data_IF_197690652836
#
_entry.id   IF_197690652836
#
_cell.length_a   1.000
_cell.length_b   1.000
_cell.length_c   1.000
_cell.angle_alpha   90.00
_cell.angle_beta   90.00
_cell.angle_gamma   90.00
#
_symmetry.space_group_name_H-M   'P 1'
#
loop_
_entity.id
_entity.type
_entity.pdbx_description
1 polymer ?
#
# COMPACT_ATOMS: atom_id res chain seq x y z
N UNK A 1 -8.51 3.51 10.86
CA UNK A 1 -7.12 3.52 9.86
C UNK A 1 -7.34 4.99 9.52
N UNK A 2 -6.30 6.05 9.33
CA UNK A 2 -6.30 7.15 8.35
C UNK A 2 -6.79 8.49 9.58
N UNK A 3 -6.30 9.79 8.88
CA UNK A 3 -6.91 10.80 9.09
C UNK A 3 -6.37 12.20 8.47
N UNK A 4 -7.19 12.86 8.06
CA UNK A 4 -7.11 14.27 7.31
C UNK A 4 -5.63 15.16 7.92
N UNK A 5 -4.98 14.58 8.34
CA UNK A 5 -3.55 14.87 8.80
C UNK A 5 -2.25 14.10 8.20
N UNK A 6 -2.84 13.06 7.80
CA UNK A 6 -2.15 11.79 6.97
C UNK A 6 -1.05 11.95 6.09
N UNK A 7 -0.12 11.80 5.49
CA UNK A 7 1.06 12.46 4.33
C UNK A 7 -0.67 11.85 2.64
N UNK A 8 -1.23 10.97 3.11
CA UNK A 8 -1.75 11.01 1.64
C UNK A 8 -3.07 10.77 2.36
N UNK A 9 -4.60 11.70 2.05
CA UNK A 9 -5.20 11.31 2.06
C UNK A 9 -6.20 10.09 1.09
N UNK A 10 -6.72 8.95 1.55
CA UNK A 10 -7.39 8.23 0.79
C UNK A 10 -9.02 7.87 0.40
N UNK A 11 -8.68 8.66 -0.77
CA UNK A 11 -10.35 9.31 -1.80
C UNK A 11 -11.02 7.87 -2.11
N UNK A 12 -10.47 6.80 -2.27
CA UNK A 12 -11.21 5.58 -2.73
C UNK A 12 -10.33 4.53 -3.34
N UNK A 13 -10.64 3.33 -2.92
CA UNK A 13 -9.85 1.95 -3.56
C UNK A 13 -10.77 1.09 -3.75
N UNK A 14 -10.43 0.26 -5.00
CA UNK A 14 -11.39 -0.22 -5.26
C UNK A 14 -10.89 -1.74 -5.69
N UNK A 15 -10.97 -2.98 -5.02
CA UNK A 15 -10.75 -4.47 -5.58
C UNK A 15 -11.68 -5.17 -6.56
N UNK A 16 -11.12 -5.54 -7.55
CA UNK A 16 -12.12 -6.67 -8.57
C UNK A 16 -10.87 -7.75 -9.01
N UNK A 17 -11.78 -9.44 -8.14
CA UNK A 17 -12.75 -9.15 -7.93
C UNK A 17 -12.52 -8.63 -6.06
N UNK A 18 -13.93 -8.30 -5.28
CA UNK A 18 -14.22 -8.40 -4.38
C UNK A 18 -15.02 -9.22 -3.61
N UNK A 19 -14.82 -10.02 -2.82
CA UNK A 19 -13.20 -10.02 -2.04
C UNK A 19 -12.45 -11.03 -3.00
N UNK A 20 -10.80 -10.50 -2.92
CA UNK A 20 -10.11 -11.12 -3.84
C UNK A 20 -10.01 -13.00 -3.12
N UNK A 21 -9.78 -13.89 -4.89
CA UNK A 21 -9.53 -14.83 -4.59
C UNK A 21 -8.47 -15.53 -5.11
N UNK A 22 -7.74 -16.32 -3.91
CA UNK A 22 -6.38 -16.89 -5.15
C UNK A 22 -6.82 -17.98 -6.08
N UNK A 23 -5.13 -17.34 -6.71
CA UNK A 23 -4.94 -18.34 -8.11
C UNK A 23 -5.60 -17.06 -9.45
N UNK A 24 -6.20 -16.37 -8.81
CA UNK A 24 -6.69 -15.25 -9.67
C UNK A 24 -5.97 -13.78 -9.66
N UNK A 25 -6.26 -13.20 -11.18
CA UNK A 25 -5.54 -11.49 -11.08
C UNK A 25 -6.73 -10.82 -10.46
N UNK A 26 -5.66 -10.05 -9.44
CA UNK A 26 -6.48 -8.97 -8.45
C UNK A 26 -6.24 -7.60 -9.51
N UNK A 27 -7.18 -6.67 -9.51
CA UNK A 27 -7.43 -5.03 -10.49
C UNK A 27 -7.10 -4.65 -9.07
N UNK A 28 -6.32 -3.52 -8.97
CA UNK A 28 -6.88 -2.84 -7.66
C UNK A 28 -6.88 -0.95 -8.17
N UNK A 29 -7.81 -0.61 -7.66
CA UNK A 29 -7.34 1.01 -8.23
C UNK A 29 -7.68 1.45 -7.24
N UNK A 30 -7.08 2.81 -6.81
CA UNK A 30 -7.23 3.74 -6.46
C UNK A 30 -7.39 5.27 -6.62
N UNK A 31 -7.48 6.34 -5.62
CA UNK A 31 -7.45 7.80 -5.52
C UNK A 31 -7.17 8.31 -4.50
N UNK A 32 -6.53 9.63 -4.40
CA UNK A 32 -6.00 10.02 -3.00
C UNK A 32 -5.53 11.28 -3.34
N UNK A 33 -5.47 12.12 -2.04
CA UNK A 33 -4.51 13.74 -2.58
C UNK A 33 -3.33 13.67 -1.53
N UNK A 34 -2.24 13.53 -2.26
CA UNK A 34 -0.58 13.93 -1.60
C UNK A 34 -0.65 15.66 -0.68
N UNK A 35 -0.87 14.89 0.51
CA UNK A 35 -1.16 16.62 1.82
C UNK A 35 0.73 16.90 1.76
N UNK A 36 1.37 16.31 1.77
CA UNK A 36 2.85 16.27 1.88
C UNK A 36 4.13 15.39 0.78
N UNK A 37 4.63 16.65 0.15
CA UNK A 37 5.88 15.86 -0.64
C UNK A 37 6.56 14.65 -0.05
N UNK A 38 6.17 13.20 -0.90
CA UNK A 38 7.01 12.16 -0.66
C UNK A 38 8.67 12.20 -1.21
N UNK A 39 9.51 12.34 -0.46
CA UNK A 39 10.87 12.41 -1.10
C UNK A 39 11.69 10.98 -0.58
N UNK A 40 13.06 10.67 -1.06
CA UNK A 40 13.83 9.72 -0.58
C UNK A 40 14.01 9.05 0.46
N UNK A 41 13.92 7.99 0.85
CA UNK A 41 14.07 7.50 1.86
C UNK A 41 12.59 7.70 2.81
N UNK A 42 11.36 7.66 2.52
CA UNK A 42 10.54 7.59 2.67
C UNK A 42 9.88 5.65 2.65
N UNK A 43 9.34 5.30 3.82
CA UNK A 43 9.34 4.00 3.92
C UNK A 43 7.78 2.98 4.63
N UNK A 44 7.58 2.22 4.34
CA UNK A 44 6.51 1.72 4.60
C UNK A 44 6.68 0.74 5.67
N UNK A 45 6.22 0.06 6.92
CA UNK A 45 6.13 -0.59 7.69
C UNK A 45 4.91 -0.97 7.67
N UNK A 46 4.98 -2.43 7.22
CA UNK A 46 4.39 -3.89 6.84
C UNK A 46 4.18 -4.68 8.13
N UNK A 47 2.82 -5.25 8.28
CA UNK A 47 2.67 -6.17 9.77
C UNK A 47 1.70 -6.80 9.15
N UNK A 48 1.49 -8.19 8.72
CA UNK A 48 0.58 -9.36 8.60
C UNK A 48 0.48 -10.25 9.63
N UNK A 49 -1.09 -10.44 10.10
CA UNK A 49 -1.32 -11.48 11.05
C UNK A 49 -2.08 -12.52 10.44
N UNK A 50 -1.51 -14.04 10.59
CA UNK A 50 -2.94 -14.51 10.23
C UNK A 50 -3.69 -15.23 11.61
N UNK A 51 -4.80 -14.56 11.51
CA UNK A 51 -5.98 -15.25 13.16
C UNK A 51 -4.91 -14.23 14.14
N UNK A 52 -3.89 -15.01 15.35
CA UNK A 52 -3.88 -14.51 16.55
C UNK A 52 -1.93 -14.02 15.66
N UNK A 53 -1.60 -15.10 15.00
CA UNK A 53 0.04 -15.22 14.68
C UNK A 53 0.49 -14.17 13.81
N UNK A 54 1.88 -13.36 14.27
CA UNK A 54 2.78 -12.19 13.37
C UNK A 54 2.97 -12.96 12.03
N UNK A 55 2.65 -13.09 10.92
CA UNK A 55 3.76 -13.82 10.15
C UNK A 55 4.82 -13.17 9.17
N UNK A 56 4.44 -11.71 8.74
CA UNK A 56 5.49 -10.54 8.48
C UNK A 56 5.50 -9.49 9.33
N UNK A 57 6.61 -9.14 9.57
CA UNK A 57 6.75 -7.76 9.87
C UNK A 57 7.63 -6.93 8.66
N UNK A 58 7.48 -6.11 8.28
CA UNK A 58 8.74 -5.95 7.58
C UNK A 58 8.63 -4.36 7.05
N UNK A 59 9.94 -3.53 6.80
CA UNK A 59 10.17 -2.31 6.33
C UNK A 59 10.17 -2.14 5.17
N UNK A 60 9.48 -1.15 3.73
CA UNK A 60 10.11 -1.36 2.17
C UNK A 60 9.99 0.17 1.71
N UNK A 61 11.07 0.03 1.27
CA UNK A 61 11.47 1.63 0.49
C UNK A 61 10.09 2.14 -0.21
N UNK A 62 9.58 3.57 0.56
CA UNK A 62 8.31 3.71 -0.47
C UNK A 62 8.70 3.78 -2.16
N UNK A 63 9.57 4.81 -2.11
CA UNK A 63 9.66 5.32 -3.52
C UNK A 63 10.64 4.17 -4.30
N UNK A 64 11.05 2.96 -3.72
CA UNK A 64 10.96 1.63 -4.63
C UNK A 64 9.74 1.55 -5.51
N UNK A 65 9.00 0.99 -4.44
CA UNK A 65 7.69 0.37 -4.82
C UNK A 65 6.62 1.68 -5.72
N UNK A 66 7.00 2.57 -5.58
CA UNK A 66 5.82 3.47 -6.22
C UNK A 66 6.28 3.21 -7.92
N UNK A 67 7.35 3.08 -7.75
CA UNK A 67 8.05 2.78 -9.16
C UNK A 67 7.54 2.07 -10.19
N UNK A 68 7.08 0.75 -9.14
CA UNK A 68 6.11 -0.68 -9.99
C UNK A 68 5.03 0.32 -10.41
N UNK A 69 4.75 0.86 -9.86
CA UNK A 69 2.71 1.65 -10.00
C UNK A 69 2.93 2.94 -11.48
N UNK A 70 4.24 3.18 -11.71
CA UNK A 70 4.49 4.15 -12.76
C UNK A 70 4.59 5.96 -12.43
N UNK A 71 4.46 5.27 -10.65
CA UNK A 71 4.62 6.86 -9.98
C UNK A 71 6.40 7.22 -10.13
N UNK A 72 6.87 8.23 -9.53
CA UNK A 72 8.29 8.67 -9.60
C UNK A 72 8.54 9.40 -8.25
N UNK A 73 9.70 9.16 -7.62
CA UNK A 73 9.67 10.17 -6.14
C UNK A 73 10.61 10.85 -7.01
N UNK A 74 10.66 12.35 -6.76
CA UNK A 74 10.00 12.63 -5.40
C UNK A 74 8.42 12.85 -5.56
N UNK A 75 7.43 12.06 -5.01
CA UNK A 75 5.90 12.77 -5.37
C UNK A 75 5.46 14.36 -4.81
N UNK A 76 5.51 15.01 -5.88
CA UNK A 76 4.38 15.95 -5.71
C UNK A 76 3.09 16.15 -5.15
N UNK A 77 3.24 17.18 -4.03
CA UNK A 77 1.29 17.67 -3.45
C UNK A 77 1.01 17.65 -4.71
N UNK A 78 -0.36 16.78 -4.29
CA UNK A 78 -1.84 17.18 -5.59
C UNK A 78 -2.42 15.58 -5.18
N UNK A 79 -3.61 15.34 -6.30
CA UNK A 79 -4.38 14.33 -6.50
C UNK A 79 -3.67 12.94 -7.23
N UNK A 80 -3.45 12.24 -6.58
CA UNK A 80 -3.39 10.91 -7.53
C UNK A 80 -4.33 9.90 -7.83
N UNK A 81 -4.09 9.26 -8.91
CA UNK A 81 -4.89 7.56 -9.39
C UNK A 81 -3.75 6.74 -9.74
N UNK A 82 -3.84 5.56 -9.27
CA UNK A 82 -3.06 4.45 -9.30
C UNK A 82 -3.75 3.11 -9.77
N UNK A 83 -3.51 2.21 -10.59
CA UNK A 83 -4.00 1.22 -11.29
C UNK A 83 -3.18 0.03 -11.23
N UNK A 84 -2.91 -0.99 -10.38
CA UNK A 84 -2.46 -2.17 -10.48
C UNK A 84 -3.25 -3.37 -10.57
N UNK A 85 -2.50 -4.45 -11.60
CA UNK A 85 -2.72 -5.99 -11.53
C UNK A 85 -1.95 -6.51 -10.86
N UNK A 86 -2.22 -7.39 -9.91
CA UNK A 86 -1.52 -8.16 -9.32
C UNK A 86 -1.87 -9.80 -9.30
N UNK A 87 -0.78 -11.14 -9.50
CA UNK A 87 -1.06 -11.96 -9.47
C UNK A 87 -1.78 -12.56 -8.06
N UNK A 88 -2.52 -13.18 -7.48
CA UNK A 88 -3.03 -13.59 -6.32
C UNK A 88 -2.24 -15.14 -6.18
N UNK A 89 -1.34 -15.79 -5.33
CA UNK A 89 -0.37 -17.15 -5.35
C UNK A 89 -1.85 -18.10 -5.23
N UNK A 90 -1.87 -19.02 -6.18
CA UNK A 90 -2.84 -20.49 -4.94
C UNK A 90 -2.56 -21.15 -3.96
N UNK A 91 -1.41 -20.89 -3.46
CA UNK A 91 -0.62 -21.78 -2.45
C UNK A 91 -0.85 -20.97 -0.77
N UNK A 92 -1.56 -19.74 -0.73
CA UNK A 92 -2.18 -19.01 -0.25
C UNK A 92 -2.82 -20.32 0.96
N UNK A 93 -2.59 -20.11 2.32
CA UNK A 93 -3.19 -20.98 3.45
C UNK A 93 -4.85 -20.38 3.54
N UNK A 94 -6.16 -21.35 3.49
CA UNK A 94 -7.57 -20.57 3.79
C UNK A 94 -6.93 -19.77 5.46
N UNK A 95 -7.64 -19.04 6.17
CA UNK A 95 -7.67 -18.00 6.93
C UNK A 95 -8.02 -16.77 6.77
N UNK A 96 -8.02 -16.09 7.89
CA UNK A 96 -7.93 -14.41 8.38
C UNK A 96 -6.82 -13.99 8.10
N UNK A 97 -6.31 -13.10 7.07
CA UNK A 97 -5.07 -12.32 6.86
C UNK A 97 -5.58 -10.95 7.26
N UNK A 98 -4.76 -9.99 8.13
CA UNK A 98 -5.06 -9.16 8.55
C UNK A 98 -3.87 -8.05 8.47
N UNK A 99 -4.08 -7.46 7.20
CA UNK A 99 -2.75 -6.37 7.06
C UNK A 99 -2.67 -4.71 8.10
N UNK A 100 -1.38 -4.28 8.51
CA UNK A 100 -1.49 -2.88 8.94
C UNK A 100 -0.04 -2.06 8.09
N UNK A 101 -0.65 -1.37 7.24
CA UNK A 101 1.23 -1.04 6.94
C UNK A 101 1.05 0.35 7.08
N UNK A 102 1.97 1.21 7.43
CA UNK A 102 1.95 2.82 7.95
C UNK A 102 3.43 3.62 6.87
N UNK A 103 2.52 4.27 6.45
CA UNK A 103 3.90 5.14 5.59
C UNK A 103 4.51 6.20 6.50
N UNK A 104 5.85 6.23 6.56
CA UNK A 104 6.70 7.05 7.32
C UNK A 104 7.74 8.50 5.87
N UNK A 105 7.59 9.17 6.33
CA UNK A 105 8.56 10.49 5.68
C UNK A 105 9.89 9.63 6.03
N UNK A 106 11.32 10.39 5.06
CA UNK A 106 12.46 9.91 6.53
C UNK A 106 12.66 10.27 7.55
N UNK A 107 13.42 9.90 8.92
CA UNK A 107 13.30 10.50 9.67
C UNK A 107 14.62 11.98 9.52
N UNK A 108 13.96 13.00 9.97
CA UNK A 108 14.59 14.12 9.70
C UNK A 108 16.28 14.14 10.99
N UNK A 109 17.13 13.81 10.76
CA UNK A 109 18.41 14.53 11.38
C UNK A 109 18.30 15.45 11.81
#
# INVERSE_FOLDING_TARGET
CGNDQDLVTIESVRLNPDPPHKGQKLFIEGSGHVNQRVVNGSYIDVSVKYGLIKLLTRRFDLCDLVGEIGLKCPIEEGDIRFSKEVDIPKEIPPGIYTVNAIARLPDTK
#
